data_IF_988705139683
#
_entry.id   IF_988705139683
#
_cell.length_a   1.000
_cell.length_b   1.000
_cell.length_c   1.000
_cell.angle_alpha   90.00
_cell.angle_beta   90.00
_cell.angle_gamma   90.00
#
_symmetry.space_group_name_H-M   'P 1'
#
loop_
_entity.id
_entity.type
_entity.pdbx_description
1 polymer ?
#
# COMPACT_ATOMS: atom_id res chain seq x y z
N UNK A 1 12.87 17.37 -42.05
CA UNK A 1 12.49 16.33 -41.80
C UNK A 1 12.09 15.57 -40.50
N UNK A 2 10.36 15.15 -40.65
CA UNK A 2 9.83 14.80 -39.60
C UNK A 2 9.58 12.93 -39.39
N UNK A 3 10.56 12.51 -38.27
CA UNK A 3 10.00 11.06 -38.16
C UNK A 3 8.90 10.79 -37.25
N UNK A 4 8.13 9.38 -38.37
CA UNK A 4 6.65 9.39 -37.42
C UNK A 4 7.10 8.75 -35.99
N UNK A 5 6.08 8.95 -34.61
CA UNK A 5 6.10 8.05 -34.19
C UNK A 5 5.41 6.50 -34.30
N UNK A 6 6.14 5.40 -34.05
CA UNK A 6 5.34 4.16 -33.94
C UNK A 6 4.74 3.66 -32.86
N UNK A 7 3.44 3.86 -33.01
CA UNK A 7 2.66 3.43 -31.93
C UNK A 7 3.12 1.36 -31.81
N UNK A 8 3.44 1.27 -30.31
CA UNK A 8 3.36 -0.49 -30.10
C UNK A 8 1.57 -0.51 -30.00
N UNK A 9 1.08 -1.81 -30.97
CA UNK A 9 -0.19 -2.31 -31.27
C UNK A 9 0.49 -3.51 -29.96
N UNK A 10 -0.09 -3.42 -28.47
CA UNK A 10 -0.19 -4.45 -28.00
C UNK A 10 -1.52 -5.86 -28.37
N UNK A 11 -0.44 -7.06 -28.67
CA UNK A 11 -0.39 -8.17 -29.32
C UNK A 11 -1.31 -9.10 -27.90
N UNK A 12 -2.68 -9.08 -28.12
CA UNK A 12 -3.66 -10.20 -27.38
C UNK A 12 -3.56 -11.61 -28.03
N UNK A 13 -2.58 -12.60 -27.46
CA UNK A 13 -2.70 -14.13 -27.82
C UNK A 13 -3.81 -14.44 -27.06
N UNK A 14 -5.41 -14.55 -27.48
CA UNK A 14 -6.07 -15.51 -27.26
C UNK A 14 -6.17 -17.26 -27.23
N UNK A 15 -5.24 -18.04 -26.25
CA UNK A 15 -5.17 -19.64 -25.68
C UNK A 15 -6.40 -19.69 -25.46
N UNK A 16 -7.40 -20.32 -26.41
CA UNK A 16 -8.27 -21.22 -25.90
C UNK A 16 -8.70 -22.12 -25.02
N UNK A 17 -8.43 -21.85 -23.64
CA UNK A 17 -8.87 -23.32 -22.70
C UNK A 17 -10.42 -23.41 -22.43
N UNK A 18 -10.82 -24.88 -23.15
CA UNK A 18 -12.00 -24.75 -22.94
C UNK A 18 -12.22 -25.39 -20.94
N UNK A 19 -13.04 -24.37 -20.58
CA UNK A 19 -12.94 -24.32 -19.17
C UNK A 19 -13.92 -25.48 -18.80
N UNK A 20 -13.72 -26.35 -17.86
CA UNK A 20 -14.96 -26.72 -17.21
C UNK A 20 -16.02 -25.95 -16.73
N UNK A 21 -17.30 -26.19 -17.43
CA UNK A 21 -18.13 -25.51 -16.65
C UNK A 21 -19.34 -26.21 -14.96
N UNK A 22 -18.26 -25.52 -14.25
CA UNK A 22 -18.78 -26.02 -12.89
C UNK A 22 -19.68 -24.36 -12.88
N UNK A 23 -20.95 -24.64 -12.79
CA UNK A 23 -21.97 -23.33 -12.26
C UNK A 23 -22.43 -23.77 -10.94
N UNK A 24 -21.21 -23.62 -9.89
CA UNK A 24 -21.65 -23.44 -8.55
C UNK A 24 -21.84 -22.00 -7.95
N UNK A 25 -22.72 -21.07 -7.51
CA UNK A 25 -23.86 -20.43 -7.52
C UNK A 25 -23.51 -18.91 -8.02
N UNK A 26 -23.59 -18.37 -8.90
CA UNK A 26 -23.60 -16.86 -9.02
C UNK A 26 -24.81 -16.08 -8.25
N UNK A 27 -25.68 -16.62 -7.27
CA UNK A 27 -26.92 -16.02 -6.76
C UNK A 27 -26.24 -16.24 -5.09
N UNK A 28 -25.21 -17.02 -4.74
CA UNK A 28 -24.52 -17.40 -3.21
C UNK A 28 -23.74 -15.87 -3.50
N UNK A 29 -22.57 -15.84 -4.85
CA UNK A 29 -21.71 -14.75 -4.38
C UNK A 29 -22.18 -13.34 -4.79
N UNK A 30 -23.00 -13.44 -5.27
CA UNK A 30 -24.06 -11.56 -5.30
C UNK A 30 -24.18 -11.05 -3.88
N UNK A 31 -25.26 -12.38 -3.24
CA UNK A 31 -25.26 -12.12 -1.91
C UNK A 31 -24.42 -11.79 -0.82
N UNK A 32 -23.37 -12.42 -0.63
CA UNK A 32 -22.27 -12.06 -0.11
C UNK A 32 -21.12 -10.82 -0.45
N UNK A 33 -21.28 -11.10 -1.87
CA UNK A 33 -20.91 -9.03 -2.27
C UNK A 33 -21.39 -8.12 -1.43
N UNK A 34 -22.40 -8.23 -1.56
CA UNK A 34 -23.95 -7.12 -1.35
C UNK A 34 -23.49 -7.23 0.57
N UNK A 35 -23.50 -7.80 1.08
CA UNK A 35 -22.81 -8.18 2.54
C UNK A 35 -22.13 -7.15 2.77
N UNK A 36 -20.75 -7.56 1.75
CA UNK A 36 -19.14 -7.26 2.19
C UNK A 36 -19.53 -5.34 1.80
N UNK A 37 -20.01 -5.13 0.93
CA UNK A 37 -20.16 -3.71 0.63
C UNK A 37 -21.14 -3.43 1.48
N UNK A 38 -22.28 -3.51 2.48
CA UNK A 38 -22.65 -3.24 3.12
C UNK A 38 -22.18 -2.92 4.46
N UNK A 39 -21.05 -4.13 5.05
CA UNK A 39 -20.12 -4.33 6.37
C UNK A 39 -19.24 -3.07 5.65
N UNK A 40 -18.74 -3.02 4.53
CA UNK A 40 -17.75 -1.66 4.26
C UNK A 40 -17.97 -0.62 4.31
N UNK A 41 -19.13 -0.14 3.92
CA UNK A 41 -19.93 1.17 4.19
C UNK A 41 -20.03 1.43 5.94
N UNK A 42 -20.38 0.25 6.56
CA UNK A 42 -21.02 0.67 7.83
C UNK A 42 -20.03 0.62 8.93
N UNK A 43 -18.51 0.20 8.79
CA UNK A 43 -17.17 -0.21 9.35
C UNK A 43 -16.13 0.78 8.93
N UNK A 44 -16.41 0.85 7.48
CA UNK A 44 -15.31 1.86 6.82
C UNK A 44 -16.04 2.79 6.07
N UNK A 45 -16.61 3.38 6.20
CA UNK A 45 -16.95 4.27 5.29
C UNK A 45 -15.63 5.22 4.52
N UNK A 46 -14.77 5.69 4.81
CA UNK A 46 -13.73 6.20 3.87
C UNK A 46 -13.44 4.43 3.06
N UNK A 47 -13.06 3.26 3.26
CA UNK A 47 -13.00 2.88 2.13
C UNK A 47 -14.06 2.43 1.24
N UNK A 48 -15.25 2.48 1.72
CA UNK A 48 -16.64 2.77 1.04
C UNK A 48 -16.45 3.42 0.33
N UNK A 49 -15.77 4.87 0.39
CA UNK A 49 -15.69 6.26 -0.60
C UNK A 49 -15.21 6.02 -1.60
N UNK A 50 -13.62 4.99 -1.54
CA UNK A 50 -13.16 4.35 -2.38
C UNK A 50 -13.67 3.90 -3.56
N UNK A 51 -14.56 2.78 -3.16
CA UNK A 51 -15.27 1.98 -3.71
C UNK A 51 -16.38 2.76 -4.83
N UNK A 52 -17.06 3.89 -4.33
CA UNK A 52 -18.26 5.25 -4.42
C UNK A 52 -17.28 5.45 -5.60
N UNK A 53 -16.09 6.58 -5.38
CA UNK A 53 -15.30 7.29 -6.37
C UNK A 53 -15.19 6.28 -7.81
N UNK A 54 -15.01 4.82 -7.83
CA UNK A 54 -14.42 3.91 -9.04
C UNK A 54 -15.91 3.93 -9.82
N UNK A 55 -15.10 4.09 -11.15
CA UNK A 55 -16.45 4.02 -12.23
C UNK A 55 -16.51 2.86 -12.74
N UNK A 56 -15.65 1.78 -12.77
CA UNK A 56 -15.97 0.54 -13.17
C UNK A 56 -16.10 -0.25 -11.96
N UNK A 57 -17.09 -0.31 -11.43
CA UNK A 57 -17.44 -1.19 -10.00
C UNK A 57 -16.42 -2.75 -10.00
N UNK A 58 -17.08 -3.46 -11.05
CA UNK A 58 -15.98 -4.38 -11.74
C UNK A 58 -14.81 -4.85 -11.06
N UNK A 59 -13.92 -3.85 -11.32
CA UNK A 59 -12.36 -3.60 -10.74
C UNK A 59 -12.28 -3.92 -9.50
N UNK A 60 -13.29 -2.89 -8.38
CA UNK A 60 -13.12 -3.52 -7.34
C UNK A 60 -13.87 -4.75 -6.92
N UNK A 61 -14.97 -5.28 -7.28
CA UNK A 61 -15.49 -6.49 -7.01
C UNK A 61 -14.95 -7.92 -7.64
N UNK A 62 -13.70 -7.69 -8.48
CA UNK A 62 -12.55 -9.02 -8.72
C UNK A 62 -12.16 -9.34 -7.34
N UNK A 63 -10.90 -8.64 -6.94
CA UNK A 63 -10.58 -8.37 -5.30
C UNK A 63 -11.20 -9.19 -4.59
N UNK A 64 -12.51 -9.49 -4.37
CA UNK A 64 -14.12 -9.32 -3.09
C UNK A 64 -13.81 -10.66 -3.50
N UNK A 65 -13.19 -11.57 -2.09
CA UNK A 65 -13.36 -12.72 -2.03
C UNK A 65 -14.51 -12.93 -0.99
N UNK A 66 -15.11 -14.31 -0.83
CA UNK A 66 -15.86 -14.64 -0.14
C UNK A 66 -15.73 -15.82 1.06
N UNK A 67 -14.57 -15.91 1.46
CA UNK A 67 -13.55 -16.82 2.36
C UNK A 67 -13.03 -16.33 3.30
N UNK A 68 -12.52 -15.00 2.91
CA UNK A 68 -12.03 -14.02 3.58
C UNK A 68 -12.26 -12.35 3.26
N UNK A 69 -13.67 -11.59 3.63
CA UNK A 69 -14.06 -10.75 3.59
C UNK A 69 -13.63 -9.55 3.96
N UNK A 70 -12.93 -9.80 5.49
CA UNK A 70 -11.42 -8.37 5.74
C UNK A 70 -10.59 -8.48 4.75
N UNK A 71 -9.80 -9.35 4.41
CA UNK A 71 -8.93 -9.42 3.38
C UNK A 71 -9.72 -8.87 1.93
N UNK A 72 -10.20 -9.72 1.29
CA UNK A 72 -11.09 -9.35 0.20
C UNK A 72 -11.45 -7.61 -0.07
N UNK A 73 -12.21 -7.40 0.82
CA UNK A 73 -12.16 -5.86 1.06
C UNK A 73 -10.97 -4.52 1.10
N UNK A 74 -9.99 -5.39 2.19
CA UNK A 74 -8.95 -3.92 2.19
C UNK A 74 -8.62 -3.99 0.95
N UNK A 75 -7.80 -5.18 0.13
CA UNK A 75 -7.41 -5.47 -0.99
C UNK A 75 -8.30 -4.76 -2.19
N UNK A 76 -9.74 -4.84 -2.08
CA UNK A 76 -10.04 -4.14 -3.22
C UNK A 76 -10.18 -2.56 -2.85
N UNK A 77 -10.29 -2.30 -1.77
CA UNK A 77 -9.82 -0.85 -1.74
C UNK A 77 -8.56 -0.36 -1.88
N UNK A 78 -7.26 -1.01 -1.99
CA UNK A 78 -5.67 -0.95 -2.67
C UNK A 78 -6.08 -0.70 -3.69
N UNK A 79 -6.45 -1.53 -4.21
CA UNK A 79 -6.18 -2.04 -5.64
C UNK A 79 -6.92 -0.62 -6.44
N UNK A 80 -8.15 -0.75 -6.21
CA UNK A 80 -8.94 0.43 -6.15
C UNK A 80 -8.04 2.24 -5.92
N UNK A 81 -7.68 1.70 -5.19
CA UNK A 81 -7.38 3.29 -5.21
C UNK A 81 -5.83 3.64 -6.01
N UNK A 82 -5.00 2.45 -6.69
CA UNK A 82 -4.53 2.83 -8.18
C UNK A 82 -4.88 3.11 -9.05
N UNK A 83 -6.08 2.66 -9.21
CA UNK A 83 -6.91 3.40 -10.42
C UNK A 83 -7.52 4.04 -10.16
N UNK A 84 -8.38 5.30 -9.48
CA UNK A 84 -8.46 6.73 -8.73
C UNK A 84 -7.19 7.40 -9.19
N UNK A 85 -6.30 7.04 -8.16
CA UNK A 85 -5.04 7.84 -8.73
C UNK A 85 -4.24 8.03 -9.74
N UNK A 86 -4.91 7.07 -10.85
CA UNK A 86 -4.06 7.03 -12.61
C UNK A 86 -5.58 7.52 -12.89
N UNK A 87 -6.86 7.31 -13.06
CA UNK A 87 -8.39 8.16 -13.65
C UNK A 87 -8.05 9.94 -12.91
N UNK A 88 -7.77 10.08 -12.31
CA UNK A 88 -7.74 11.31 -11.34
C UNK A 88 -6.37 12.44 -11.72
N UNK A 89 -5.34 11.35 -12.14
CA UNK A 89 -4.14 12.40 -11.67
C UNK A 89 -3.80 12.54 -10.18
N UNK A 90 -4.24 11.87 -9.44
CA UNK A 90 -4.05 12.50 -7.94
C UNK A 90 -4.41 11.46 -6.74
N UNK A 91 -3.64 11.38 -5.94
CA UNK A 91 -3.25 10.62 -4.60
C UNK A 91 -4.76 10.91 -4.02
N UNK A 92 -6.20 10.19 -4.40
CA UNK A 92 -7.12 10.09 -2.94
C UNK A 92 -6.32 9.89 -1.32
N UNK A 93 -7.15 10.46 -0.56
CA UNK A 93 -6.55 10.82 0.97
C UNK A 93 -7.89 9.87 1.47
N UNK A 94 -7.29 9.10 2.87
CA UNK A 94 -8.61 8.54 3.36
C UNK A 94 -9.29 9.65 4.09
N UNK A 95 -8.74 11.12 4.18
CA UNK A 95 -9.99 11.94 4.35
C UNK A 95 -11.03 12.50 3.73
N UNK A 96 -11.12 12.25 2.26
CA UNK A 96 -11.75 12.23 0.98
C UNK A 96 -11.29 13.07 0.70
N UNK A 97 -9.85 13.97 1.03
CA UNK A 97 -9.16 14.74 -0.01
C UNK A 97 -8.72 14.22 -0.95
N UNK A 98 -8.23 15.14 -1.86
CA UNK A 98 -7.12 14.84 -3.44
C UNK A 98 -5.62 15.84 -2.99
N UNK A 99 -4.85 14.86 -3.36
CA UNK A 99 -3.52 15.82 -3.53
C UNK A 99 -3.03 15.42 -4.82
N UNK A 100 -2.44 16.47 -5.82
CA UNK A 100 -1.67 16.08 -6.90
C UNK A 100 -0.56 15.41 -7.21
N UNK A 101 -0.43 14.59 -7.95
CA UNK A 101 0.78 13.93 -8.34
C UNK A 101 1.92 14.35 -8.74
N UNK A 102 2.79 14.26 -8.41
CA UNK A 102 3.98 15.04 -8.47
C UNK A 102 5.17 14.40 -9.61
N UNK A 103 4.58 15.05 -10.34
CA UNK A 103 5.21 14.37 -11.70
C UNK A 103 6.44 13.45 -12.34
N UNK A 104 6.95 15.36 -11.70
CA UNK A 104 8.51 15.66 -11.25
C UNK A 104 9.60 14.46 -11.23
N UNK A 105 8.94 13.54 -9.92
CA UNK A 105 9.59 12.49 -9.26
C UNK A 105 9.90 11.23 -9.90
N UNK A 106 9.12 11.27 -11.38
CA UNK A 106 9.43 9.96 -11.88
C UNK A 106 10.68 10.49 -12.95
N UNK A 107 11.63 11.53 -12.89
CA UNK A 107 12.80 11.49 -12.99
C UNK A 107 14.00 11.69 -12.02
N UNK A 108 13.45 10.79 -10.64
CA UNK A 108 14.63 10.69 -10.14
C UNK A 108 15.25 9.26 -10.07
N UNK A 109 16.40 8.95 -9.29
CA UNK A 109 17.33 7.91 -9.34
C UNK A 109 15.86 6.59 -9.35
N UNK A 110 16.46 5.30 -9.93
CA UNK A 110 15.46 4.22 -9.76
C UNK A 110 14.96 3.91 -8.28
N UNK A 111 13.76 3.58 -7.30
CA UNK A 111 14.21 2.80 -6.17
C UNK A 111 14.62 1.81 -5.95
N UNK A 112 14.60 0.73 -7.18
CA UNK A 112 15.31 -0.69 -7.08
C UNK A 112 16.77 -0.30 -6.35
N UNK A 113 17.36 0.94 -6.70
CA UNK A 113 19.04 1.13 -6.23
C UNK A 113 18.78 1.08 -4.70
N UNK A 114 17.95 1.06 -3.61
CA UNK A 114 18.08 1.16 -2.51
C UNK A 114 17.75 -0.64 -2.15
N UNK A 115 17.34 -1.62 -3.10
CA UNK A 115 17.27 -2.92 -2.44
C UNK A 115 18.10 -3.87 -1.74
N UNK A 116 19.63 -3.03 -2.28
CA UNK A 116 20.91 -3.63 -1.31
C UNK A 116 20.54 -3.40 -0.05
N UNK A 117 19.85 -2.72 0.60
CA UNK A 117 19.63 -2.45 2.26
C UNK A 117 18.82 -2.72 2.64
N UNK A 118 17.80 -4.08 1.99
CA UNK A 118 16.98 -5.19 2.63
C UNK A 118 17.56 -6.65 2.34
N UNK A 119 16.76 -7.63 2.86
CA UNK A 119 17.22 -9.24 2.84
C UNK A 119 16.57 -9.41 1.45
N UNK A 120 17.67 -9.73 0.96
CA UNK A 120 17.67 -9.92 -0.55
C UNK A 120 16.00 -11.17 -1.11
N UNK A 121 15.96 -12.18 0.14
CA UNK A 121 14.87 -12.75 0.01
C UNK A 121 13.72 -12.36 0.98
N UNK A 122 13.81 -11.29 0.53
CA UNK A 122 12.05 -10.16 1.16
C UNK A 122 11.16 -10.28 0.47
N UNK A 123 9.79 -10.53 0.63
CA UNK A 123 9.43 -10.80 -0.60
C UNK A 123 8.46 -9.29 -0.87
N UNK A 124 8.59 -8.56 -0.16
CA UNK A 124 8.28 -7.22 -0.52
C UNK A 124 9.49 -6.60 -0.84
N UNK A 125 10.64 -7.05 -0.93
CA UNK A 125 11.66 -6.38 -1.62
C UNK A 125 11.80 -7.20 -3.42
N UNK A 126 11.31 -8.35 -3.26
CA UNK A 126 11.52 -8.88 -4.38
C UNK A 126 10.33 -8.32 -5.14
N UNK A 127 9.02 -8.05 -4.50
CA UNK A 127 7.86 -7.74 -5.25
C UNK A 127 8.01 -5.82 -5.81
N UNK A 128 8.48 -5.12 -4.87
CA UNK A 128 8.47 -4.17 -5.00
C UNK A 128 9.79 -2.90 -5.49
N UNK A 129 10.85 -4.06 -5.45
CA UNK A 129 12.29 -3.36 -5.69
C UNK A 129 13.38 -3.86 -6.34
N UNK A 130 12.32 -5.18 -7.21
CA UNK A 130 13.83 -6.21 -7.99
C UNK A 130 13.28 -5.32 -9.38
N UNK A 131 14.26 -5.65 -10.46
CA UNK A 131 14.28 -5.34 -11.69
C UNK A 131 12.98 -6.42 -12.31
N UNK A 132 12.25 -5.60 -13.06
CA UNK A 132 10.89 -6.42 -13.82
C UNK A 132 10.31 -6.82 -12.63
N UNK A 133 9.84 -6.56 -11.69
CA UNK A 133 8.69 -6.60 -10.63
C UNK A 133 7.94 -5.38 -10.75
N UNK A 134 7.49 -4.97 -9.63
CA UNK A 134 6.20 -3.42 -9.94
C UNK A 134 7.26 -2.28 -10.74
N UNK A 135 6.11 -1.68 -11.14
CA UNK A 135 6.99 -0.22 -11.87
C UNK A 135 7.54 0.38 -10.67
N UNK A 136 6.82 0.59 -9.46
CA UNK A 136 7.47 1.20 -8.27
C UNK A 136 9.31 1.16 -8.03
N UNK A 137 9.67 -0.14 -8.38
CA UNK A 137 11.36 -0.57 -8.28
C UNK A 137 11.59 0.02 -9.14
N UNK A 138 11.19 1.03 -10.44
CA UNK A 138 11.77 2.00 -11.72
C UNK A 138 11.82 3.38 -11.31
N UNK A 139 10.45 3.87 -11.03
CA UNK A 139 9.61 5.11 -10.80
C UNK A 139 8.80 5.19 -8.98
N UNK A 140 10.10 6.53 -8.76
CA UNK A 140 9.39 6.91 -7.20
C UNK A 140 8.04 7.28 -7.14
N UNK A 141 7.27 7.95 -8.14
CA UNK A 141 5.80 8.32 -8.01
C UNK A 141 4.95 7.26 -8.18
N UNK A 142 5.08 6.00 -8.52
CA UNK A 142 4.77 4.70 -7.57
C UNK A 142 4.92 4.54 -6.75
N UNK A 143 6.29 4.50 -6.34
CA UNK A 143 6.77 3.85 -4.74
C UNK A 143 5.52 5.28 -3.70
N UNK A 144 5.25 6.47 -4.11
CA UNK A 144 3.99 7.03 -3.48
C UNK A 144 2.85 6.59 -4.04
N UNK A 145 2.49 6.09 -4.81
CA UNK A 145 1.49 5.55 -5.11
C UNK A 145 0.80 4.28 -3.92
N UNK A 146 1.86 3.36 -4.30
CA UNK A 146 2.07 2.45 -3.05
C UNK A 146 1.52 2.84 -2.10
N UNK A 147 2.54 4.10 -0.87
CA UNK A 147 2.54 4.25 0.14
C UNK A 147 1.09 4.67 0.76
N UNK A 148 0.45 4.93 -0.78
CA UNK A 148 -1.18 5.77 -0.34
C UNK A 148 -2.07 4.65 -0.69
N UNK A 149 -2.10 3.34 -1.18
CA UNK A 149 -2.67 2.33 -1.83
C UNK A 149 -2.83 1.33 -0.08
N UNK A 150 -1.29 1.06 0.61
CA UNK A 150 -1.37 0.34 1.40
C UNK A 150 -1.58 1.49 2.77
N UNK A 151 -1.96 2.64 2.63
CA UNK A 151 -2.59 3.94 3.51
C UNK A 151 -3.72 3.40 4.06
N UNK A 152 -4.93 3.30 2.52
CA UNK A 152 -5.93 2.70 2.50
C UNK A 152 -6.63 1.60 3.08
N UNK A 153 -5.34 0.36 2.50
CA UNK A 153 -5.23 -1.01 3.08
C UNK A 153 -5.87 -1.33 4.34
N UNK A 154 -4.44 -0.83 4.92
CA UNK A 154 -4.50 -0.87 6.88
C UNK A 154 -5.61 -0.43 7.13
N UNK A 155 -5.92 0.83 7.11
CA UNK A 155 -6.83 2.28 7.59
C UNK A 155 -8.27 0.74 7.58
N UNK A 156 -8.96 0.66 6.64
CA UNK A 156 -9.71 -0.51 5.69
C UNK A 156 -10.10 -2.00 6.72
N UNK A 157 -8.47 -2.51 6.66
CA UNK A 157 -8.69 -3.56 7.65
C UNK A 157 -8.84 -3.36 8.77
N UNK A 158 -7.78 -2.25 9.92
CA UNK A 158 -8.21 -2.15 10.67
C UNK A 158 -9.93 -2.19 11.34
N UNK A 159 -10.24 -1.38 10.46
CA UNK A 159 -12.01 -0.88 10.99
C UNK A 159 -12.84 -2.09 10.69
N UNK A 160 -11.90 -2.88 10.05
CA UNK A 160 -13.09 -4.41 9.46
C UNK A 160 -12.38 -5.35 10.39
N UNK A 161 -11.67 -5.31 11.46
CA UNK A 161 -10.93 -6.78 12.22
C UNK A 161 -12.26 -7.14 12.63
N UNK A 162 -13.48 -6.79 13.07
CA UNK A 162 -14.55 -7.61 13.53
C UNK A 162 -14.90 -8.62 12.51
N UNK A 163 -14.49 -8.35 11.07
CA UNK A 163 -14.42 -9.76 10.17
C UNK A 163 -13.43 -10.49 10.11
N UNK A 164 -12.24 -10.47 10.59
CA UNK A 164 -11.00 -10.67 10.49
C UNK A 164 -11.44 -12.32 10.58
N UNK A 165 -10.96 -13.64 9.82
CA UNK A 165 -11.00 -15.19 10.08
C UNK A 165 -9.83 -14.94 11.01
N UNK A 166 -10.44 -15.41 12.57
CA UNK A 166 -9.11 -15.44 13.29
C UNK A 166 -8.06 -16.89 13.45
N UNK A 167 -8.57 -17.89 12.28
CA UNK A 167 -7.65 -19.09 11.94
C UNK A 167 -6.62 -18.39 10.94
N UNK A 168 -6.49 -17.31 10.55
CA UNK A 168 -5.44 -16.83 9.84
C UNK A 168 -4.56 -15.12 10.06
N UNK A 169 -3.37 -15.58 9.84
CA UNK A 169 -2.42 -14.38 9.97
C UNK A 169 -2.62 -13.54 8.64
N UNK A 170 -2.71 -12.66 8.54
CA UNK A 170 -2.88 -11.25 7.36
C UNK A 170 -1.84 -10.75 7.39
N UNK A 171 -1.13 -10.11 6.41
CA UNK A 171 0.20 -9.57 6.42
C UNK A 171 -0.44 -7.74 6.07
N UNK A 172 -1.20 -7.66 6.34
CA UNK A 172 -1.59 -5.68 5.93
C UNK A 172 -0.74 -4.40 6.75
N UNK A 173 -0.23 -5.08 7.74
CA UNK A 173 0.82 -3.79 8.04
C UNK A 173 2.01 -4.06 7.87
N UNK A 174 2.08 -5.19 7.33
CA UNK A 174 3.95 -5.80 7.02
C UNK A 174 3.82 -4.69 5.22
N UNK A 175 2.87 -4.75 4.82
CA UNK A 175 3.05 -4.00 3.62
C UNK A 175 3.06 -2.49 3.82
N UNK A 176 2.40 -1.69 4.59
CA UNK A 176 2.37 -0.59 4.51
C UNK A 176 3.82 -0.11 5.21
N UNK A 177 4.10 -1.03 6.30
CA UNK A 177 5.64 -0.48 6.91
C UNK A 177 6.95 -0.88 5.99
N UNK A 178 6.76 -2.01 4.52
CA UNK A 178 7.38 -2.14 4.04
C UNK A 178 8.14 -0.79 3.25
N UNK A 179 7.02 -0.63 2.48
CA UNK A 179 6.60 0.50 1.60
C UNK A 179 7.45 2.28 2.05
N UNK A 180 6.92 2.26 3.87
CA UNK A 180 7.36 3.23 4.25
C UNK A 180 9.04 3.28 4.86
N UNK A 181 9.32 1.84 5.21
CA UNK A 181 10.73 1.93 5.35
C UNK A 181 11.72 1.81 3.73
N UNK A 182 10.72 1.73 2.59
CA UNK A 182 11.50 1.72 1.50
C UNK A 182 11.64 3.54 0.71
N UNK A 183 10.48 3.83 1.45
CA UNK A 183 10.93 5.33 1.39
C UNK A 183 12.09 6.20 2.13
N UNK A 184 11.83 5.86 3.40
CA UNK A 184 13.33 6.08 4.17
C UNK A 184 14.30 5.95 3.71
N UNK A 185 14.46 4.74 3.07
CA UNK A 185 16.03 4.47 2.34
C UNK A 185 16.33 4.55 1.14
N UNK A 186 15.09 5.53 0.77
CA UNK A 186 15.26 5.84 -0.86
C UNK A 186 15.48 7.32 -0.68
N UNK A 187 14.94 7.88 0.48
CA UNK A 187 15.53 9.48 1.18
C UNK A 187 16.88 10.35 1.84
N UNK A 188 16.65 8.95 2.79
CA UNK A 188 18.33 8.58 2.83
C UNK A 188 19.62 8.46 1.86
N UNK A 189 19.27 7.85 0.64
CA UNK A 189 20.27 7.31 -0.29
C UNK A 189 20.28 8.38 -0.75
N UNK A 190 19.21 9.22 -0.96
CA UNK A 190 19.07 10.35 -2.12
C UNK A 190 20.29 11.44 -1.26
N UNK A 191 19.71 12.16 -0.23
CA UNK A 191 20.63 12.54 0.73
C UNK A 191 21.94 12.45 0.42
N UNK A 192 22.10 11.23 0.48
CA UNK A 192 23.62 10.72 1.06
C UNK A 192 24.44 10.81 -0.77
N UNK A 193 23.98 10.06 -1.22
CA UNK A 193 24.52 10.14 -2.99
C UNK A 193 23.84 10.73 -4.42
N UNK A 194 22.91 10.88 -4.61
CA UNK A 194 21.87 11.77 -5.13
C UNK A 194 21.45 13.13 -5.12
N UNK A 195 22.10 13.98 -5.21
CA UNK A 195 22.17 15.58 -5.14
C UNK A 195 21.12 15.44 -5.86
N UNK A 196 20.81 15.89 -7.12
CA UNK A 196 20.04 16.10 -8.03
C UNK A 196 18.34 15.06 -7.24
N UNK A 197 18.26 14.45 -6.99
CA UNK A 197 17.37 13.80 -6.63
C UNK A 197 16.48 14.29 -4.84
N UNK A 198 17.52 14.55 -4.37
CA UNK A 198 17.56 15.24 -2.86
C UNK A 198 17.18 16.92 -2.94
N UNK A 199 17.87 17.46 -3.75
CA UNK A 199 16.92 18.30 -4.34
C UNK A 199 15.52 18.66 -4.73
N UNK A 200 14.93 18.08 -5.44
CA UNK A 200 14.10 18.00 -6.13
C UNK A 200 12.99 17.41 -4.94
N UNK A 201 13.56 16.15 -4.07
CA UNK A 201 12.44 16.04 -3.03
C UNK A 201 12.43 16.86 -2.12
N UNK A 202 12.88 18.01 -1.94
CA UNK A 202 13.22 19.60 -0.78
C UNK A 202 12.04 20.22 -1.57
N UNK A 203 11.57 20.42 -3.18
CA UNK A 203 11.32 21.17 -4.00
C UNK A 203 9.91 20.84 -2.85
N UNK A 204 8.94 21.98 -3.02
CA UNK A 204 7.66 22.85 -2.53
C UNK A 204 6.49 21.14 -2.56
N UNK A 205 6.08 21.19 -3.75
CA UNK A 205 5.28 20.51 -4.40
C UNK A 205 5.94 18.97 -3.92
N UNK A 206 6.78 17.69 -4.23
CA UNK A 206 7.08 16.45 -4.04
C UNK A 206 7.15 16.85 -2.31
N UNK A 207 7.72 17.36 -1.85
CA UNK A 207 7.83 18.36 -0.02
C UNK A 207 6.51 17.71 0.62
N UNK A 208 5.47 18.14 -0.18
CA UNK A 208 4.65 18.93 0.78
C UNK A 208 3.08 17.38 0.24
N UNK A 209 3.36 16.44 -1.10
CA UNK A 209 2.96 15.40 -1.06
C UNK A 209 3.38 14.42 -0.16
N UNK A 210 5.01 14.03 -0.04
CA UNK A 210 5.51 12.97 1.06
C UNK A 210 5.26 13.57 2.28
N UNK A 211 5.03 14.64 2.58
CA UNK A 211 4.56 15.07 4.52
C UNK A 211 3.53 14.36 4.21
N UNK A 212 2.01 14.96 3.28
CA UNK A 212 1.21 14.31 3.58
C UNK A 212 1.07 12.18 3.26
N UNK A 213 1.39 12.17 2.74
CA UNK A 213 1.21 10.53 2.19
C UNK A 213 1.82 9.92 3.46
N UNK A 214 2.85 10.58 4.27
CA UNK A 214 3.28 10.15 5.61
C UNK A 214 2.48 10.01 6.34
N UNK A 215 2.21 11.25 6.74
CA UNK A 215 1.35 11.41 7.79
C UNK A 215 0.02 10.59 7.89
N UNK A 216 -0.48 10.13 6.54
CA UNK A 216 -1.60 9.34 6.97
C UNK A 216 -1.34 8.11 7.23
N UNK A 217 -0.35 7.37 6.44
CA UNK A 217 0.36 6.32 7.04
C UNK A 217 0.90 5.89 8.29
N UNK A 218 1.58 6.66 8.38
CA UNK A 218 1.48 6.62 10.76
C UNK A 218 0.28 6.69 11.31
N UNK A 219 -0.89 7.46 10.93
CA UNK A 219 -2.13 7.70 11.28
C UNK A 219 -2.85 5.87 11.20
N UNK A 220 -2.76 5.44 9.72
CA UNK A 220 -3.24 4.13 9.81
C UNK A 220 -1.96 3.20 10.26
N UNK A 221 -0.93 3.22 10.63
CA UNK A 221 0.13 2.24 10.90
C UNK A 221 -0.53 1.76 12.52
N UNK A 222 -0.44 3.54 13.14
CA UNK A 222 -1.06 3.70 14.74
C UNK A 222 -1.97 2.99 14.83
N UNK A 223 -2.81 3.41 14.64
CA UNK A 223 -4.12 2.36 14.97
C UNK A 223 -4.20 0.81 14.15
N UNK A 224 -3.66 0.42 13.67
CA UNK A 224 -3.59 -0.75 13.73
C UNK A 224 -2.36 -1.59 14.89
N UNK A 225 -1.90 -0.56 15.50
CA UNK A 225 -0.38 -1.40 16.65
C UNK A 225 -0.82 -2.46 17.57
N UNK A 226 -2.56 -2.15 18.13
CA UNK A 226 -2.99 -3.12 19.10
C UNK A 226 -3.73 -4.22 18.30
N UNK A 227 -3.60 -4.49 16.99
CA UNK A 227 -4.18 -5.68 16.30
C UNK A 227 -3.03 -6.76 16.65
N UNK A 228 -3.02 -8.18 17.13
CA UNK A 228 -2.24 -8.64 17.01
C UNK A 228 -1.71 -9.94 15.66
N UNK A 229 -2.36 -9.77 14.62
CA UNK A 229 -2.67 -10.59 13.73
C UNK A 229 -2.76 -9.81 12.45
N UNK A 230 -1.91 -8.63 12.49
CA UNK A 230 -1.86 -7.83 11.28
C UNK A 230 -0.19 -7.77 10.66
N UNK A 231 0.13 -8.30 11.07
CA UNK A 231 1.99 -8.08 11.05
C UNK A 231 2.56 -9.36 11.27
N UNK A 232 4.05 -9.82 10.28
CA UNK A 232 4.35 -11.18 10.81
C UNK A 232 6.24 -10.56 10.41
N UNK A 233 5.73 -9.47 10.16
CA UNK A 233 7.58 -8.79 9.87
C UNK A 233 7.65 -7.71 10.02
N UNK A 234 6.41 -6.89 10.32
CA UNK A 234 5.68 -6.19 10.35
C UNK A 234 6.91 -4.36 11.21
N UNK A 235 7.60 -5.35 12.38
CA UNK A 235 8.55 -5.36 13.88
C UNK A 235 9.91 -4.71 13.10
N UNK A 236 10.09 -5.24 12.23
CA UNK A 236 11.48 -5.07 11.60
C UNK A 236 11.56 -4.16 10.86
N UNK A 237 10.89 -3.92 9.80
CA UNK A 237 10.03 -2.77 9.35
C UNK A 237 9.88 -1.41 10.28
N UNK A 238 9.05 -1.21 11.35
CA UNK A 238 8.91 -0.24 11.99
C UNK A 238 10.31 0.07 13.04
N UNK A 239 10.62 -1.03 13.15
CA UNK A 239 12.63 -0.71 13.95
C UNK A 239 13.53 0.01 13.16
N UNK A 240 13.34 -0.54 11.70
CA UNK A 240 14.21 0.25 10.97
C UNK A 240 13.60 2.19 10.00
N UNK A 241 12.33 1.98 10.29
CA UNK A 241 11.82 3.21 10.47
C UNK A 241 11.74 4.32 11.78
N UNK A 242 12.04 3.71 12.72
CA UNK A 242 11.93 3.97 14.03
C UNK A 242 13.60 4.73 14.46
N UNK A 243 14.34 3.98 13.94
CA UNK A 243 16.18 4.25 14.10
C UNK A 243 16.17 5.73 13.29
N UNK A 244 16.83 6.67 14.31
CA UNK A 244 17.03 7.78 13.84
C UNK A 244 18.34 8.07 13.15
N UNK A 245 19.61 6.85 13.20
CA UNK A 245 20.26 6.84 12.02
C UNK A 245 19.86 6.80 10.89
N UNK A 246 18.59 6.43 10.23
CA UNK A 246 17.96 5.60 9.28
C UNK A 246 17.09 7.18 8.47
N UNK A 247 16.63 7.19 9.43
CA UNK A 247 14.88 8.49 9.44
C UNK A 247 15.29 9.84 9.32
N UNK A 248 16.86 10.12 9.67
CA UNK A 248 17.61 11.57 9.66
C UNK A 248 16.95 12.13 8.02
N UNK A 249 17.37 12.18 7.16
CA UNK A 249 16.41 12.08 5.67
C UNK A 249 15.28 12.40 5.21
N UNK A 250 14.56 11.36 6.13
CA UNK A 250 13.15 11.50 5.88
C UNK A 250 12.17 12.67 6.76
N UNK A 251 13.52 12.46 8.08
CA UNK A 251 12.92 13.92 9.04
C UNK A 251 12.95 14.91 8.68
N UNK A 252 13.68 15.19 8.28
CA UNK A 252 13.97 16.35 7.65
C UNK A 252 13.19 16.94 6.76
N UNK A 253 12.72 16.48 5.45
CA UNK A 253 11.56 16.43 4.62
C UNK A 253 10.24 16.52 5.31
N UNK A 254 10.07 15.53 6.21
CA UNK A 254 8.42 15.87 6.99
C UNK A 254 8.64 17.10 7.67
N UNK A 255 9.61 17.87 8.29
CA UNK A 255 9.66 18.55 9.60
C UNK A 255 9.70 18.21 10.45
N UNK A 256 9.78 16.95 11.24
CA UNK A 256 9.71 16.36 12.18
C UNK A 256 10.33 15.06 11.87
N UNK A 257 10.71 14.36 13.41
CA UNK A 257 10.65 12.52 13.54
C UNK A 257 9.71 12.18 13.21
N UNK A 258 9.65 10.89 12.46
CA UNK A 258 8.62 9.77 12.71
C UNK A 258 8.13 9.64 13.83
N UNK A 259 6.45 9.42 13.90
CA UNK A 259 5.35 9.13 15.27
C UNK A 259 4.90 7.63 14.66
N UNK A 260 5.75 6.67 15.31
CA UNK A 260 5.38 4.97 15.51
C UNK A 260 4.93 5.49 16.97
N UNK A 261 3.84 4.71 16.84
CA UNK A 261 3.17 4.26 18.52
C UNK A 261 4.07 3.36 19.16
N UNK A 262 4.71 3.59 20.38
CA UNK A 262 5.32 2.37 21.27
C UNK A 262 4.40 0.96 21.31
N UNK A 263 3.11 1.19 21.21
CA UNK A 263 2.70 -0.17 21.12
C UNK A 263 2.75 -0.91 19.89
N UNK A 264 3.46 -0.35 18.98
CA UNK A 264 3.43 -1.09 17.44
C UNK A 264 4.94 -1.50 17.72
N UNK A 265 5.74 -0.99 18.71
CA UNK A 265 7.06 -1.42 19.00
C UNK A 265 7.32 -2.17 19.97
N UNK A 266 5.72 -2.79 21.07
CA UNK A 266 6.43 -3.85 21.90
C UNK A 266 5.81 -5.14 21.21
N UNK A 267 6.39 -6.07 21.87
CA UNK A 267 6.15 -7.29 21.90
C UNK A 267 5.24 -7.77 21.78
N UNK A 268 4.50 -8.53 20.64
CA UNK A 268 3.83 -8.91 20.74
C UNK A 268 3.11 -10.48 21.85
N UNK A 269 2.34 -9.63 23.06
CA UNK A 269 1.79 -10.56 24.02
C UNK A 269 1.20 -11.85 23.48
N UNK A 270 1.75 -12.84 22.89
CA UNK A 270 1.33 -13.89 23.23
C UNK A 270 0.34 -14.26 24.07
N UNK A 271 -1.32 -14.28 23.76
CA UNK A 271 -1.83 -15.13 25.18
C UNK A 271 -2.02 -16.79 24.92
N UNK A 272 -1.21 -16.75 26.36
CA UNK A 272 -1.05 -18.17 26.77
C UNK A 272 -1.88 -18.62 27.03
N UNK A 273 -2.90 -18.75 25.91
CA UNK A 273 -4.35 -19.71 26.59
C UNK A 273 -3.94 -20.72 27.59
N UNK A 274 -4.14 -20.48 28.76
CA UNK A 274 -4.40 -21.74 30.13
C UNK A 274 -5.29 -22.41 29.57
N UNK A 275 -4.42 -23.72 29.57
CA UNK A 275 -6.12 -24.63 29.38
C UNK A 275 -6.18 -24.91 31.15
N UNK A 276 -7.30 -25.10 31.12
CA UNK A 276 -8.26 -25.16 32.23
C UNK A 276 -8.30 -27.03 31.91
N UNK A 277 -7.38 -27.19 32.57
CA UNK A 277 -8.10 -29.00 32.92
C UNK A 277 -9.32 -29.01 33.30
#
# INVERSE_FOLDING_TARGET
>A
MRKPFQAAAMLLIAIGMSQPTFAAPQAKQSGCQNQALGNLERLSPEGYAIYKAMSDKKQFLVWLTCDDIQLGLATSVHESVHVLTQEQDSFPLINGEKIRRPHQVSKFFAPKQVAKNFGARDSYVQTYLRPGSATSAEDFLYMLDELNAYSHDLNSAAKLVSLQRRDRQIDHRDGLTAIMAFVVSYTDTAKKSQPATWQGLQAAEPKQVIQTLWAQAETALNSSCDIPAFGRKDKDYIAFISNSKNNTAISELIGRSPKISDECLSPSVTSSTKKSS
#
